data_IF_152061341475
#
_entry.id   IF_152061341475
#
_cell.length_a   1.000
_cell.length_b   1.000
_cell.length_c   1.000
_cell.angle_alpha   90.00
_cell.angle_beta   90.00
_cell.angle_gamma   90.00
#
_symmetry.space_group_name_H-M   'P 1'
#
loop_
_entity.id
_entity.type
_entity.pdbx_description
1 polymer ?
#
# COMPACT_ATOMS: atom_id res chain seq x y z
N UNK A 1 11.83 -19.79 18.71
CA UNK A 1 11.71 -18.55 18.28
C UNK A 1 11.19 -18.59 17.03
N UNK A 2 9.91 -17.74 17.35
CA UNK A 2 8.80 -17.80 15.90
C UNK A 2 9.51 -17.18 14.95
N UNK A 3 9.53 -18.04 13.47
CA UNK A 3 9.64 -17.24 12.32
C UNK A 3 9.21 -15.69 12.00
N UNK A 4 10.33 -15.00 12.07
CA UNK A 4 9.94 -13.30 11.66
C UNK A 4 8.99 -13.77 10.65
N UNK A 5 8.15 -12.63 9.74
CA UNK A 5 7.21 -12.63 8.93
C UNK A 5 7.96 -11.45 7.95
N UNK A 6 8.58 -10.35 8.60
CA UNK A 6 9.69 -9.56 8.13
C UNK A 6 10.39 -9.66 8.69
N UNK A 7 11.66 -10.14 7.48
CA UNK A 7 12.97 -10.22 7.91
C UNK A 7 14.06 -9.43 7.28
N UNK A 8 15.14 -8.68 7.89
CA UNK A 8 15.80 -7.60 6.93
C UNK A 8 16.83 -8.53 6.58
N UNK A 9 17.30 -9.44 7.22
CA UNK A 9 18.21 -9.93 6.32
C UNK A 9 18.43 -10.99 5.99
N UNK A 10 17.24 -11.05 5.80
CA UNK A 10 16.53 -12.28 4.56
C UNK A 10 16.42 -11.40 3.35
N UNK A 11 15.31 -10.35 3.58
CA UNK A 11 15.13 -9.49 2.43
C UNK A 11 16.70 -9.25 1.57
N UNK A 12 17.73 -8.58 2.46
CA UNK A 12 18.51 -7.98 1.62
C UNK A 12 20.00 -9.54 1.57
N UNK A 13 19.54 -10.39 2.19
CA UNK A 13 19.90 -11.63 0.99
C UNK A 13 19.73 -12.18 -0.10
N UNK A 14 18.23 -12.07 -0.05
CA UNK A 14 17.39 -12.36 -1.43
C UNK A 14 17.56 -11.38 -2.64
N UNK A 15 17.83 -9.96 -2.43
CA UNK A 15 18.20 -8.88 -3.23
C UNK A 15 19.54 -8.58 -3.57
N UNK A 16 20.39 -9.23 -2.66
CA UNK A 16 21.93 -8.96 -3.01
C UNK A 16 22.39 -10.10 -3.28
N UNK A 17 22.14 -11.24 -2.50
CA UNK A 17 22.48 -12.13 -2.73
C UNK A 17 23.82 -12.18 -1.96
N UNK A 18 24.70 -12.94 -2.44
CA UNK A 18 26.36 -13.22 -1.91
C UNK A 18 27.00 -11.88 -1.06
N UNK A 19 26.65 -10.48 -1.76
CA UNK A 19 26.70 -9.26 -1.32
C UNK A 19 26.30 -9.15 -0.15
N UNK A 20 25.06 -9.16 0.16
CA UNK A 20 24.56 -9.21 1.64
C UNK A 20 25.15 -9.17 2.66
N UNK A 21 26.14 -10.25 2.52
CA UNK A 21 27.27 -10.25 3.83
C UNK A 21 28.42 -9.47 4.04
N UNK A 22 28.59 -8.48 2.73
CA UNK A 22 29.59 -7.33 3.14
C UNK A 22 28.60 -5.99 3.70
N UNK A 23 27.36 -6.16 3.58
CA UNK A 23 26.44 -4.66 3.91
C UNK A 23 26.97 -4.89 5.88
N UNK A 24 27.45 -3.60 6.13
CA UNK A 24 27.98 -3.35 7.76
C UNK A 24 26.39 -3.52 8.87
N UNK A 25 26.92 -4.69 10.22
CA UNK A 25 26.33 -4.85 10.84
C UNK A 25 25.30 -3.69 11.50
N UNK A 26 26.27 -2.30 11.48
CA UNK A 26 25.35 -1.15 12.60
C UNK A 26 24.45 -0.92 11.02
N UNK A 27 24.26 -1.18 10.02
CA UNK A 27 23.26 -0.87 8.80
C UNK A 27 22.35 -1.18 9.11
N UNK A 28 22.60 -2.68 8.87
CA UNK A 28 21.34 -3.45 9.31
C UNK A 28 20.58 -3.17 10.60
N UNK A 29 21.19 -3.06 11.40
CA UNK A 29 20.72 -3.00 12.68
C UNK A 29 19.88 -1.60 12.39
N UNK A 30 20.56 -0.67 12.17
CA UNK A 30 19.69 0.63 11.82
C UNK A 30 18.78 0.62 10.84
N UNK A 31 18.84 -0.45 9.47
CA UNK A 31 17.44 -0.48 8.73
C UNK A 31 16.35 -1.30 9.69
N UNK A 32 16.78 -1.94 10.42
CA UNK A 32 15.84 -2.95 11.06
C UNK A 32 15.06 -2.01 12.30
N UNK A 33 15.84 -1.05 12.59
CA UNK A 33 14.96 0.10 13.81
C UNK A 33 14.10 0.76 12.96
N UNK A 34 14.42 1.41 11.79
CA UNK A 34 14.24 2.51 10.73
C UNK A 34 12.88 1.67 10.35
N UNK A 35 12.68 0.13 10.36
CA UNK A 35 10.66 0.23 9.61
C UNK A 35 10.62 -1.12 10.48
N UNK A 36 10.75 -0.69 11.90
CA UNK A 36 10.65 -1.07 13.19
C UNK A 36 9.93 -3.04 13.32
N UNK A 37 10.94 -3.12 12.73
CA UNK A 37 11.03 -4.92 12.25
C UNK A 37 10.68 -5.79 13.20
N UNK A 38 10.59 -5.83 14.59
CA UNK A 38 10.47 -6.15 16.01
C UNK A 38 8.64 -6.00 16.32
N UNK A 39 8.49 -4.77 16.01
CA UNK A 39 7.05 -3.79 16.70
C UNK A 39 5.94 -4.51 15.01
N UNK A 40 6.63 -4.67 14.11
CA UNK A 40 5.88 -5.32 12.97
C UNK A 40 5.61 -7.01 13.15
N UNK A 41 6.57 -7.36 13.34
CA UNK A 41 6.37 -8.54 13.49
C UNK A 41 5.40 -9.56 14.63
N UNK A 42 5.75 -8.18 16.05
CA UNK A 42 5.18 -8.73 17.31
C UNK A 42 2.73 -8.61 16.60
N UNK A 43 3.11 -7.34 16.00
CA UNK A 43 1.50 -7.33 15.47
C UNK A 43 0.65 -8.09 14.60
N UNK A 44 2.15 -8.53 13.89
CA UNK A 44 1.76 -9.47 12.94
C UNK A 44 1.13 -11.38 13.45
N UNK A 45 2.36 -11.37 14.58
CA UNK A 45 1.84 -12.57 15.56
C UNK A 45 0.66 -12.39 16.40
N UNK A 46 0.54 -11.28 17.11
CA UNK A 46 -0.52 -11.54 17.59
C UNK A 46 -2.30 -10.98 16.82
N UNK A 47 -2.02 -10.69 15.61
CA UNK A 47 -2.87 -10.84 15.04
C UNK A 47 -3.01 -11.89 13.93
N UNK A 48 -2.65 -13.09 13.81
CA UNK A 48 -1.98 -13.98 12.62
C UNK A 48 -3.37 -14.82 13.04
N UNK A 49 -4.24 -14.88 13.35
CA UNK A 49 -6.06 -15.53 13.02
C UNK A 49 -6.91 -14.06 12.19
N UNK A 50 -6.45 -13.11 11.97
CA UNK A 50 -7.26 -12.22 11.44
C UNK A 50 -6.68 -12.08 10.36
N UNK A 51 -7.55 -11.84 8.93
CA UNK A 51 -7.57 -11.59 7.81
C UNK A 51 -8.60 -10.35 6.97
N UNK A 52 -8.26 -9.80 6.14
CA UNK A 52 -9.34 -9.34 5.58
C UNK A 52 -9.27 -7.86 5.94
N UNK A 53 -10.61 -7.90 5.93
CA UNK A 53 -10.90 -6.30 6.20
C UNK A 53 -11.14 -6.15 8.09
N UNK A 54 -10.82 -7.21 8.66
CA UNK A 54 -10.52 -7.39 10.26
C UNK A 54 -9.67 -6.97 10.68
N UNK A 55 -8.00 -7.68 9.67
CA UNK A 55 -7.08 -7.59 10.06
C UNK A 55 -6.40 -5.53 9.66
N UNK A 56 -7.20 -5.35 8.58
CA UNK A 56 -7.16 -3.75 8.20
C UNK A 56 -7.66 -2.82 9.49
N UNK A 57 -9.16 -3.49 9.60
CA UNK A 57 -9.16 -2.53 11.16
C UNK A 57 -8.41 -2.72 12.43
N UNK A 58 -8.02 -4.01 12.67
CA UNK A 58 -6.88 -3.91 13.61
C UNK A 58 -5.43 -3.21 13.58
N UNK A 59 -5.01 -3.13 12.22
CA UNK A 59 -4.00 -1.99 11.76
C UNK A 59 -4.70 -0.40 12.42
N UNK A 60 -6.11 -0.01 11.80
CA UNK A 60 -6.22 1.17 12.43
C UNK A 60 -6.34 1.23 13.89
N UNK A 61 -7.07 0.34 14.39
CA UNK A 61 -6.50 0.34 15.76
C UNK A 61 -4.99 0.49 16.36
N UNK A 62 -3.97 -0.16 16.11
CA UNK A 62 -3.30 -0.65 16.20
C UNK A 62 -2.50 0.67 16.18
N UNK A 63 -2.46 1.57 14.90
CA UNK A 63 -1.61 2.76 14.85
C UNK A 63 -2.71 3.84 15.55
N UNK A 64 -3.45 3.58 16.64
CA UNK A 64 -4.16 4.83 16.99
C UNK A 64 -5.03 5.94 15.90
N UNK A 65 -5.47 5.44 14.67
CA UNK A 65 -5.74 6.21 13.46
C UNK A 65 -7.04 6.85 14.60
N UNK A 66 -6.97 8.25 14.43
CA UNK A 66 -8.87 8.93 14.09
C UNK A 66 -8.64 9.45 12.72
N UNK A 67 -10.28 8.68 11.94
CA UNK A 67 -10.75 9.22 10.77
C UNK A 67 -11.94 9.98 10.93
N UNK A 68 -11.71 11.24 9.97
CA UNK A 68 -13.05 12.30 10.05
C UNK A 68 -13.12 11.46 8.61
N UNK A 69 -14.52 11.22 8.05
CA UNK A 69 -14.87 10.76 7.34
C UNK A 69 -16.36 11.28 6.98
N UNK A 70 -16.42 11.62 5.22
CA UNK A 70 -17.63 12.64 5.00
C UNK A 70 -17.88 11.81 3.79
N UNK A 71 -18.96 12.16 3.50
CA UNK A 71 -19.13 11.71 2.19
C UNK A 71 -19.88 10.27 2.00
N UNK A 72 -20.25 9.16 3.19
CA UNK A 72 -20.35 8.19 2.72
C UNK A 72 -21.37 7.88 2.63
N UNK A 73 -22.96 8.87 2.88
CA UNK A 73 -23.85 8.58 2.08
C UNK A 73 -24.00 8.49 0.17
N UNK A 74 -22.99 9.26 -0.48
CA UNK A 74 -22.12 9.10 -1.82
C UNK A 74 -21.60 7.65 -2.41
N UNK A 75 -21.66 6.91 -1.39
CA UNK A 75 -20.98 6.05 -1.74
C UNK A 75 -21.94 5.02 -2.70
N UNK A 76 -21.70 4.15 -3.52
CA UNK A 76 -22.68 3.72 -4.16
C UNK A 76 -23.21 2.25 -3.71
N UNK A 77 -24.59 1.94 -3.96
CA UNK A 77 -25.13 0.95 -3.01
C UNK A 77 -24.48 -0.37 -3.33
N UNK A 78 -24.25 -1.28 -2.69
CA UNK A 78 -23.46 -2.46 -2.35
C UNK A 78 -24.65 -3.34 -3.27
N UNK A 79 -25.77 -3.40 -3.06
CA UNK A 79 -26.65 -4.23 -4.10
C UNK A 79 -26.74 -4.09 -5.06
N UNK A 80 -26.53 -3.14 -5.71
CA UNK A 80 -27.01 -2.49 -6.84
C UNK A 80 -26.52 -2.90 -8.19
N UNK A 81 -25.46 -4.08 -7.85
CA UNK A 81 -24.95 -4.93 -8.91
C UNK A 81 -24.46 -4.72 -10.18
N UNK A 82 -23.58 -3.75 -9.56
CA UNK A 82 -22.44 -2.99 -10.72
C UNK A 82 -20.75 -3.20 -9.68
N UNK A 83 -20.11 -2.70 -10.47
CA UNK A 83 -18.95 -3.27 -10.06
C UNK A 83 -18.11 -1.66 -10.16
N UNK A 84 -17.13 -1.46 -9.13
CA UNK A 84 -16.66 -0.30 -9.09
C UNK A 84 -15.34 -0.29 -8.91
N UNK A 85 -14.52 0.45 -9.18
CA UNK A 85 -12.98 1.34 -9.27
C UNK A 85 -13.26 2.26 -8.26
N UNK A 86 -12.69 2.34 -7.12
CA UNK A 86 -12.37 3.35 -6.10
C UNK A 86 -11.15 4.19 -6.20
N UNK A 87 -11.00 4.81 -6.59
CA UNK A 87 -9.67 5.71 -6.54
C UNK A 87 -9.22 6.69 -5.94
N UNK A 88 -8.11 6.91 -5.59
CA UNK A 88 -7.81 8.21 -4.30
C UNK A 88 -6.42 8.74 -4.20
N UNK A 89 -6.15 9.89 -4.02
CA UNK A 89 -4.86 10.08 -4.29
C UNK A 89 -4.40 9.28 -2.78
N UNK A 90 -2.64 9.67 -2.40
CA UNK A 90 -1.82 8.65 -2.19
C UNK A 90 -1.23 9.20 -0.79
N UNK A 91 -1.81 10.46 -0.06
CA UNK A 91 -0.74 11.44 0.78
C UNK A 91 0.41 10.86 1.40
N UNK A 92 -0.32 9.62 2.69
CA UNK A 92 0.61 8.89 3.62
C UNK A 92 1.19 7.64 3.08
N UNK A 93 0.27 7.10 2.30
CA UNK A 93 1.68 5.66 1.50
C UNK A 93 0.83 4.81 2.02
N UNK A 94 0.91 4.82 3.77
CA UNK A 94 0.76 2.99 4.19
C UNK A 94 -0.72 3.49 5.04
N UNK A 95 -0.98 4.52 5.84
CA UNK A 95 -2.25 4.40 6.81
C UNK A 95 -3.50 5.25 5.69
N UNK A 96 -3.08 5.44 4.81
CA UNK A 96 -4.29 5.78 4.19
C UNK A 96 -4.90 4.44 2.96
N UNK A 97 -4.03 3.70 2.63
CA UNK A 97 -4.63 2.28 2.05
C UNK A 97 -5.43 1.58 3.31
N UNK A 98 -4.27 1.33 4.46
CA UNK A 98 -5.21 0.93 5.31
C UNK A 98 -6.41 1.17 6.12
N UNK A 99 -6.63 2.74 6.22
CA UNK A 99 -7.99 3.27 6.33
C UNK A 99 -9.14 3.11 5.57
N UNK A 100 -8.53 3.43 3.93
CA UNK A 100 -9.80 2.98 2.76
C UNK A 100 -9.95 2.02 2.74
N UNK A 101 -9.32 1.00 3.01
CA UNK A 101 -9.39 -0.64 2.95
C UNK A 101 -10.01 -1.01 3.75
N UNK A 102 -9.98 -0.25 5.49
CA UNK A 102 -11.14 -0.68 6.29
C UNK A 102 -13.08 -0.14 5.93
N UNK A 103 -12.66 0.93 5.52
CA UNK A 103 -13.60 1.69 5.30
C UNK A 103 -14.68 0.93 4.21
N UNK A 104 -13.74 0.67 2.98
CA UNK A 104 -14.78 0.31 1.44
C UNK A 104 -15.12 -1.29 1.89
N UNK A 105 -14.22 -2.12 3.07
CA UNK A 105 -14.04 -2.98 3.37
C UNK A 105 -15.36 -3.64 4.28
N UNK A 106 -15.60 -2.56 4.81
CA UNK A 106 -16.80 -2.90 5.91
C UNK A 106 -17.89 -2.37 5.20
N UNK A 107 -17.85 -1.55 3.97
CA UNK A 107 -18.95 -0.88 3.24
C UNK A 107 -19.42 -1.80 2.33
N UNK A 108 -18.69 -2.83 1.57
CA UNK A 108 -18.87 -3.74 0.94
C UNK A 108 -18.52 -5.32 1.05
N UNK A 109 -18.69 -5.52 2.57
CA UNK A 109 -18.56 -7.03 3.46
C UNK A 109 -17.08 -7.60 2.68
N UNK A 110 -16.31 -6.80 2.65
CA UNK A 110 -15.05 -7.18 2.15
C UNK A 110 -14.82 -7.85 0.59
N UNK A 111 -15.59 -7.13 -0.66
CA UNK A 111 -15.97 -7.70 -1.96
C UNK A 111 -15.16 -6.38 -2.70
N UNK A 112 -13.73 -6.61 -2.31
CA UNK A 112 -13.04 -5.42 -3.06
C UNK A 112 -11.20 -6.08 -3.30
N UNK A 113 -10.63 -5.61 -3.92
CA UNK A 113 -9.45 -5.91 -4.34
C UNK A 113 -8.50 -4.92 -4.75
N UNK A 114 -7.33 -5.14 -3.51
CA UNK A 114 -6.26 -3.79 -4.04
C UNK A 114 -4.80 -4.14 -5.15
N UNK A 115 -4.84 -3.31 -5.75
CA UNK A 115 -3.68 -2.97 -6.86
C UNK A 115 -2.45 -2.60 -6.11
N UNK A 116 -1.70 -3.66 -5.36
CA UNK A 116 -0.63 -3.23 -4.73
C UNK A 116 0.56 -3.63 -5.27
N UNK A 117 1.77 -3.26 -4.39
CA UNK A 117 2.82 -3.49 -4.85
C UNK A 117 3.44 -5.28 -4.09
N UNK A 118 4.16 -5.99 -4.81
CA UNK A 118 4.49 -7.64 -4.21
C UNK A 118 5.32 -7.62 -3.05
N UNK A 119 5.35 -6.55 -2.06
CA UNK A 119 5.91 -6.53 -0.65
C UNK A 119 4.84 -6.84 -0.01
N UNK A 120 4.01 -5.84 -0.05
CA UNK A 120 2.65 -5.90 0.67
C UNK A 120 1.86 -7.42 0.47
N UNK A 121 2.06 -8.68 -0.26
CA UNK A 121 1.90 -10.02 -0.42
C UNK A 121 2.04 -10.60 0.88
N UNK A 122 3.55 -9.91 1.71
CA UNK A 122 3.88 -10.62 2.33
C UNK A 122 3.59 -10.13 3.78
N UNK A 123 2.33 -9.50 3.70
CA UNK A 123 1.57 -9.27 4.81
C UNK A 123 0.54 -10.49 5.05
N UNK A 124 0.21 -11.11 5.94
CA UNK A 124 -0.48 -12.70 5.50
C UNK A 124 -1.82 -12.33 5.45
N UNK A 125 -2.27 -11.25 6.96
CA UNK A 125 -3.85 -10.93 7.07
C UNK A 125 -4.41 -10.23 5.65
N UNK A 126 -3.28 -9.10 4.88
CA UNK A 126 -3.77 -8.34 3.97
C UNK A 126 -3.36 -9.11 2.43
N UNK A 127 -3.36 -10.05 2.65
CA UNK A 127 -2.86 -10.74 0.95
C UNK A 127 -4.64 -11.46 0.62
N UNK A 128 -4.97 -11.91 0.96
CA UNK A 128 -6.61 -12.23 0.72
C UNK A 128 -7.35 -11.06 -0.14
N UNK A 129 -6.91 -9.56 -0.31
CA UNK A 129 -7.27 -8.35 -0.37
C UNK A 129 -6.75 -8.09 -1.64
N UNK A 130 -5.21 -8.84 -1.88
CA UNK A 130 -4.76 -8.25 -2.56
C UNK A 130 -3.99 -8.58 -3.93
N UNK A 131 -4.00 -8.22 -5.16
CA UNK A 131 -3.59 -8.56 -6.23
C UNK A 131 -2.42 -8.08 -6.36
N UNK A 132 -1.27 -8.88 -6.56
CA UNK A 132 0.37 -8.49 -6.45
C UNK A 132 0.33 -8.00 -7.62
N UNK A 133 1.56 -6.69 -7.57
CA UNK A 133 2.22 -6.06 -8.95
C UNK A 133 3.48 -6.26 -8.24
N UNK A 134 4.25 -7.44 -9.25
CA UNK A 134 5.64 -7.34 -9.34
C UNK A 134 6.02 -6.39 -10.29
N UNK A 135 6.98 -5.45 -9.99
CA UNK A 135 7.52 -4.87 -10.75
C UNK A 135 8.65 -5.31 -11.32
N UNK A 136 9.68 -6.14 -10.67
CA UNK A 136 10.73 -6.89 -11.34
C UNK A 136 11.24 -8.34 -11.80
N UNK A 137 11.74 -8.96 -12.53
CA UNK A 137 12.01 -10.26 -12.65
C UNK A 137 10.74 -11.09 -13.70
N UNK A 138 10.40 -11.96 -13.91
CA UNK A 138 10.15 -13.22 -14.57
C UNK A 138 8.72 -12.62 -14.38
N UNK A 139 7.86 -12.30 -12.92
CA UNK A 139 6.39 -11.54 -12.89
C UNK A 139 6.13 -10.43 -13.59
N UNK A 140 7.09 -9.27 -13.57
CA UNK A 140 6.88 -8.20 -14.20
C UNK A 140 6.36 -8.72 -15.71
N UNK A 141 6.15 -9.61 -16.63
CA UNK A 141 5.74 -9.73 -17.39
C UNK A 141 4.33 -10.13 -17.65
N UNK A 142 3.52 -11.06 -16.31
CA UNK A 142 2.49 -10.77 -16.26
C UNK A 142 1.33 -10.02 -15.65
N UNK A 143 2.52 -8.80 -15.24
CA UNK A 143 1.12 -7.82 -14.45
C UNK A 143 0.12 -7.27 -15.20
N UNK A 144 0.46 -6.75 -16.82
CA UNK A 144 -0.71 -6.65 -17.19
C UNK A 144 -1.83 -7.80 -17.52
N UNK A 145 -1.32 -9.01 -17.36
CA UNK A 145 -2.15 -10.27 -17.15
C UNK A 145 -3.37 -10.10 -15.72
N UNK A 146 -2.76 -10.00 -14.33
CA UNK A 146 -2.56 -10.20 -13.17
C UNK A 146 -3.61 -8.67 -13.04
N UNK A 147 -3.63 -7.65 -13.60
CA UNK A 147 -4.24 -6.46 -13.40
C UNK A 147 -5.57 -6.65 -14.27
N UNK A 148 -5.96 -7.30 -15.28
CA UNK A 148 -6.68 -7.76 -16.35
C UNK A 148 -7.54 -8.42 -15.37
N UNK A 149 -7.31 -9.47 -14.92
CA UNK A 149 -7.68 -10.82 -13.91
C UNK A 149 -8.50 -9.78 -12.99
N UNK A 150 -8.37 -8.59 -12.58
CA UNK A 150 -8.35 -7.91 -11.40
C UNK A 150 -9.63 -7.55 -11.88
N UNK A 151 -9.63 -6.67 -12.63
CA UNK A 151 -10.47 -6.12 -13.12
C UNK A 151 -11.89 -6.70 -13.69
N UNK A 152 -11.34 -7.95 -14.17
CA UNK A 152 -12.60 -8.87 -15.01
C UNK A 152 -13.21 -9.64 -13.62
N UNK A 153 -12.65 -9.62 -12.50
CA UNK A 153 -13.58 -10.40 -11.49
C UNK A 153 -14.66 -9.81 -10.98
N UNK A 154 -15.27 -10.89 -10.04
CA UNK A 154 -16.65 -9.82 -9.35
C UNK A 154 -16.14 -9.26 -8.64
N UNK A 155 -15.29 -8.72 -7.94
CA UNK A 155 -14.82 -7.69 -6.90
C UNK A 155 -14.52 -6.56 -7.31
N UNK A 156 -15.09 -5.37 -6.22
CA UNK A 156 -14.47 -3.77 -6.36
C UNK A 156 -13.53 -3.79 -6.69
N UNK A 157 -12.89 -2.84 -7.58
CA UNK A 157 -11.36 -2.23 -7.40
C UNK A 157 -10.57 -1.24 -6.25
N UNK A 158 -9.94 -1.36 -5.39
CA UNK A 158 -9.36 -0.20 -5.17
C UNK A 158 -7.76 0.38 -5.10
N UNK A 159 -7.50 1.43 -5.93
CA UNK A 159 -6.44 1.72 -6.27
C UNK A 159 -5.96 3.13 -6.00
N UNK A 160 -4.33 2.91 -6.09
CA UNK A 160 -4.21 4.86 -5.62
C UNK A 160 -3.01 4.60 -7.29
N UNK A 161 -4.14 5.63 -8.00
CA UNK A 161 -3.62 5.93 -9.80
C UNK A 161 -1.86 6.19 -9.52
N UNK A 162 -1.40 6.97 -8.60
CA UNK A 162 0.30 7.88 -8.24
C UNK A 162 0.75 6.43 -8.38
N UNK A 163 0.83 5.45 -7.52
CA UNK A 163 1.62 4.89 -7.35
C UNK A 163 2.35 4.63 -6.15
N UNK A 164 2.78 5.84 -6.05
CA UNK A 164 4.01 5.84 -4.76
C UNK A 164 2.82 7.37 -4.24
N UNK A 165 3.18 7.34 -2.67
CA UNK A 165 2.95 8.49 -1.98
C UNK A 165 2.99 9.99 -2.49
N UNK A 166 2.50 10.85 -2.00
CA UNK A 166 2.35 12.48 -2.60
C UNK A 166 3.77 12.98 -2.28
N UNK A 167 3.93 13.61 -2.90
CA UNK A 167 5.72 14.54 -3.25
C UNK A 167 5.09 16.34 -2.47
N UNK A 168 6.03 16.52 -1.89
CA UNK A 168 6.29 18.18 -1.89
C UNK A 168 6.53 19.16 -3.26
N UNK A 169 5.76 19.69 -3.56
CA UNK A 169 6.74 20.67 -4.49
C UNK A 169 7.30 21.41 -4.08
N UNK A 170 8.13 22.19 -5.06
CA UNK A 170 8.37 24.02 -4.50
C UNK A 170 7.78 25.08 -4.08
N UNK A 171 6.86 25.08 -4.42
CA UNK A 171 5.97 26.08 -3.66
C UNK A 171 5.31 25.60 -2.14
N UNK A 172 5.81 24.44 -1.98
CA UNK A 172 5.33 23.92 -0.43
C UNK A 172 4.20 22.88 -0.71
N UNK A 173 3.27 22.73 -1.83
CA UNK A 173 1.95 22.37 -1.78
C UNK A 173 2.71 20.69 -1.96
N UNK A 174 1.47 20.08 -1.04
CA UNK A 174 1.57 18.76 -1.44
C UNK A 174 0.75 18.08 -2.82
N UNK A 175 1.12 16.90 -3.61
CA UNK A 175 0.58 16.38 -4.79
C UNK A 175 1.01 14.69 -4.94
N UNK A 176 0.01 14.46 -5.24
CA UNK A 176 0.70 13.15 -5.74
C UNK A 176 1.34 13.41 -6.86
N UNK A 177 2.27 12.15 -7.46
CA UNK A 177 2.56 12.15 -8.87
C UNK A 177 1.62 11.82 -10.04
N UNK A 178 2.00 12.16 -11.27
CA UNK A 178 0.89 11.81 -12.30
C UNK A 178 0.29 10.44 -12.20
N UNK A 179 -1.42 10.82 -12.11
CA UNK A 179 -1.98 9.64 -12.18
C UNK A 179 -1.97 8.91 -13.52
N UNK A 180 -1.55 7.23 -13.25
CA UNK A 180 -1.43 6.28 -14.56
C UNK A 180 -2.83 6.38 -14.63
N UNK A 181 -3.10 6.74 -16.52
CA UNK A 181 -4.28 5.83 -16.69
C UNK A 181 -5.08 4.77 -17.07
N UNK A 182 -4.28 4.04 -16.22
CA UNK A 182 -4.65 2.53 -16.01
C UNK A 182 -6.01 2.58 -15.62
N UNK A 183 -6.49 3.26 -14.58
CA UNK A 183 -7.93 2.96 -13.83
C UNK A 183 -8.98 3.65 -14.57
N UNK A 184 -8.63 4.29 -15.50
CA UNK A 184 -9.77 4.67 -16.59
C UNK A 184 -9.72 4.03 -17.77
N UNK A 185 -8.88 3.65 -18.25
CA UNK A 185 -8.64 2.42 -19.35
C UNK A 185 -9.78 0.88 -19.08
N UNK A 186 -8.87 0.57 -18.05
CA UNK A 186 -9.51 -0.90 -17.65
C UNK A 186 -11.09 -0.49 -16.97
N UNK A 187 -11.44 0.49 -15.89
CA UNK A 187 -12.56 0.65 -15.84
C UNK A 187 -13.66 0.86 -17.10
N UNK A 188 -13.13 1.00 -18.15
CA UNK A 188 -14.29 1.37 -19.23
C UNK A 188 -14.37 0.47 -19.87
N UNK A 189 -13.32 -0.57 -20.21
CA UNK A 189 -13.00 -1.87 -20.90
C UNK A 189 -13.78 -2.88 -20.14
N UNK A 190 -14.01 -2.85 -18.66
CA UNK A 190 -14.72 -3.89 -18.08
C UNK A 190 -15.92 -3.58 -17.20
N UNK A 191 -16.67 -1.97 -17.65
CA UNK A 191 -17.70 -1.61 -17.54
C UNK A 191 -18.29 -1.78 -16.40
N UNK A 192 -16.84 -0.81 -15.57
CA UNK A 192 -16.88 -0.08 -13.90
C UNK A 192 -16.92 0.97 -14.05
N UNK A 193 -17.89 1.64 -13.00
CA UNK A 193 -17.96 3.44 -12.71
C UNK A 193 -16.66 3.11 -11.49
N UNK A 194 -16.39 4.62 -11.79
CA UNK A 194 -15.04 5.41 -10.74
C UNK A 194 -15.52 5.99 -9.84
N UNK A 195 -15.16 5.78 -8.60
CA UNK A 195 -15.70 6.10 -7.54
C UNK A 195 -14.49 7.31 -6.95
N UNK A 196 -13.98 8.64 -6.88
CA UNK A 196 -12.48 9.22 -6.68
C UNK A 196 -13.72 9.31 -4.94
N UNK A 197 -11.82 9.07 -4.48
CA UNK A 197 -12.48 9.30 -3.05
C UNK A 197 -10.66 10.08 -3.38
N UNK A 198 -11.26 11.29 -1.48
CA UNK A 198 -10.10 12.12 -1.26
C UNK A 198 -9.76 11.76 -0.15
N UNK A 199 -8.11 11.70 0.16
CA UNK A 199 -7.63 11.67 1.76
C UNK A 199 -6.94 12.40 2.15
N UNK A 200 -7.24 13.01 3.21
CA UNK A 200 -6.70 14.23 3.66
C UNK A 200 -5.55 13.82 4.26
N UNK A 201 -4.29 14.52 4.66
CA UNK A 201 -3.23 14.27 5.38
C UNK A 201 -1.91 14.44 4.79
N UNK A 202 -1.05 14.70 5.57
CA UNK A 202 0.44 15.06 5.22
C UNK A 202 1.46 13.75 5.81
N UNK A 203 2.40 13.63 5.56
CA UNK A 203 3.34 13.07 5.91
C UNK A 203 4.60 14.29 6.34
N UNK A 204 5.46 14.17 7.64
CA UNK A 204 6.42 15.31 8.26
C UNK A 204 7.46 15.51 7.30
N UNK A 205 8.00 16.73 7.42
CA UNK A 205 8.93 17.21 7.01
C UNK A 205 9.87 16.80 6.28
N UNK A 206 10.54 15.85 7.43
CA UNK A 206 11.59 14.63 7.22
C UNK A 206 11.62 14.20 6.35
N UNK A 207 9.94 13.33 6.03
CA UNK A 207 9.71 12.93 5.30
C UNK A 207 9.98 13.20 3.61
N UNK A 208 9.36 14.10 3.10
CA UNK A 208 9.59 15.23 2.41
C UNK A 208 11.15 15.22 2.03
N UNK A 209 11.98 15.68 2.74
CA UNK A 209 13.22 15.92 2.70
C UNK A 209 14.29 14.70 1.97
N UNK A 210 13.65 13.23 2.90
CA UNK A 210 13.92 12.24 2.08
C UNK A 210 13.54 11.79 0.82
N UNK A 211 12.28 11.87 0.48
CA UNK A 211 11.75 11.90 -0.80
C UNK A 211 12.76 12.45 -2.07
N UNK A 212 12.50 13.94 -1.55
CA UNK A 212 12.98 14.88 -2.93
C UNK A 212 14.51 14.33 -3.18
N UNK A 213 15.41 13.99 -1.73
CA UNK A 213 16.79 13.62 -2.19
C UNK A 213 16.86 12.35 -3.00
N UNK A 214 16.02 11.30 -2.46
CA UNK A 214 15.87 10.40 -2.99
C UNK A 214 15.49 10.26 -4.44
N UNK A 215 14.55 10.97 -4.57
CA UNK A 215 14.32 11.11 -6.48
C UNK A 215 14.89 11.44 -7.28
N UNK A 216 16.41 12.55 -6.40
CA UNK A 216 17.08 13.41 -7.08
C UNK A 216 18.53 12.51 -7.46
N UNK A 217 18.43 11.80 -6.43
CA UNK A 217 20.13 11.26 -6.46
C UNK A 217 20.16 9.48 -6.11
N UNK A 218 19.19 8.85 -6.49
CA UNK A 218 19.35 7.60 -6.30
C UNK A 218 17.85 6.52 -6.87
N UNK A 219 18.57 5.22 -7.29
CA UNK A 219 17.90 4.60 -8.56
C UNK A 219 16.41 4.02 -8.01
N UNK A 220 16.41 4.01 -6.46
CA UNK A 220 15.28 3.41 -6.16
C UNK A 220 14.59 4.56 -4.79
N UNK A 221 13.52 4.69 -4.49
CA UNK A 221 12.81 5.21 -3.29
C UNK A 221 13.18 4.96 -2.07
N UNK A 222 14.06 5.40 -1.46
CA UNK A 222 14.70 5.39 -0.34
C UNK A 222 13.09 5.54 0.83
N UNK A 223 12.46 6.57 0.43
CA UNK A 223 11.09 7.12 1.44
C UNK A 223 10.70 6.41 1.80
N UNK A 224 10.19 5.07 0.90
CA UNK A 224 9.40 4.24 1.44
C UNK A 224 9.85 3.42 2.76
N UNK A 225 11.21 3.20 3.36
CA UNK A 225 11.90 2.51 3.97
C UNK A 225 11.48 3.28 5.30
N UNK A 226 10.96 4.57 5.26
CA UNK A 226 10.74 5.68 6.43
C UNK A 226 9.01 5.75 6.22
N UNK A 227 8.61 5.20 5.65
CA UNK A 227 7.02 5.24 5.70
C UNK A 227 6.40 4.32 7.14
N UNK A 228 6.98 3.53 7.31
CA UNK A 228 6.90 2.81 8.70
C UNK A 228 7.21 4.15 10.07
N UNK A 229 8.22 4.61 9.91
CA UNK A 229 8.45 6.02 10.88
C UNK A 229 7.51 7.07 10.79
N UNK A 230 6.33 6.96 9.91
CA UNK A 230 5.50 8.00 9.49
C UNK A 230 3.86 7.36 10.35
N UNK A 231 3.91 6.36 10.60
CA UNK A 231 2.95 5.38 11.10
C UNK A 231 3.05 5.38 12.79
#
# INVERSE_FOLDING_TARGET
MVAKTIDIDKILAGKMGKRARLVPRFLVAWLKRLVHEDQVNQFLDDHSHLEGVEWLEACVKYLDMTLEIEGMENLPDKNDGRLYTFVSNHPLGGQDGVALGAIIGRHYDGNFRYLVNDLLLNLPGLKPLCIGINKTGRQSRNFPAMVEAGFKSDKHMLMFPAGLNSRKRADGSIHDLPWKKTFITKSVECHRDVVPIFFGGRNSERFYRIAKFSDKYLPFNLAMLFLVDEM
#
